data_IF_289362870874
#
_entry.id   IF_289362870874
#
_cell.length_a   1.000
_cell.length_b   1.000
_cell.length_c   1.000
_cell.angle_alpha   90.00
_cell.angle_beta   90.00
_cell.angle_gamma   90.00
#
_symmetry.space_group_name_H-M   'P 1'
#
loop_
_entity.id
_entity.type
_entity.pdbx_description
1 polymer ?
#
# COMPACT_ATOMS: atom_id res chain seq x y z
N UNK A 1 -95.03 -10.39 -23.37
CA UNK A 1 -93.62 -10.77 -24.80
C UNK A 1 -93.04 -9.71 -25.29
N UNK A 2 -92.49 -9.05 -23.98
CA UNK A 2 -91.63 -8.02 -24.63
C UNK A 2 -90.35 -8.06 -23.81
N UNK A 3 -89.98 -8.97 -22.83
CA UNK A 3 -88.64 -9.17 -21.88
C UNK A 3 -87.61 -9.75 -22.78
N UNK A 4 -87.97 -10.72 -24.06
CA UNK A 4 -87.31 -11.83 -24.52
C UNK A 4 -86.10 -11.17 -25.80
N UNK A 5 -86.61 -9.59 -25.98
CA UNK A 5 -85.60 -9.21 -26.97
C UNK A 5 -84.59 -8.17 -26.30
N UNK A 6 -84.73 -7.62 -25.38
CA UNK A 6 -83.64 -6.90 -24.47
C UNK A 6 -82.31 -7.57 -24.53
N UNK A 7 -82.06 -8.94 -24.18
CA UNK A 7 -80.95 -9.72 -23.57
C UNK A 7 -80.37 -9.58 -24.86
N UNK A 8 -81.15 -10.06 -25.93
CA UNK A 8 -79.95 -10.06 -26.97
C UNK A 8 -79.39 -8.60 -27.57
N UNK A 9 -79.65 -7.46 -27.33
CA UNK A 9 -78.80 -6.32 -28.10
C UNK A 9 -77.89 -6.42 -27.05
N UNK A 10 -78.55 -6.43 -26.00
CA UNK A 10 -77.27 -5.83 -24.34
C UNK A 10 -75.88 -7.40 -25.02
N UNK A 11 -76.03 -8.42 -25.13
CA UNK A 11 -74.73 -9.20 -25.32
C UNK A 11 -74.52 -9.04 -26.88
N UNK A 12 -75.35 -8.28 -28.02
CA UNK A 12 -74.04 -7.86 -28.82
C UNK A 12 -73.23 -6.37 -28.94
N UNK A 13 -73.74 -5.87 -28.10
CA UNK A 13 -72.78 -5.02 -27.73
C UNK A 13 -71.51 -5.11 -26.48
N UNK A 14 -71.66 -5.42 -25.96
CA UNK A 14 -70.82 -6.70 -25.42
C UNK A 14 -69.13 -6.93 -25.47
N UNK A 15 -69.85 -7.78 -27.07
CA UNK A 15 -68.99 -8.30 -27.75
C UNK A 15 -67.81 -7.96 -28.57
N UNK A 16 -68.32 -6.62 -29.03
CA UNK A 16 -67.74 -5.47 -30.48
C UNK A 16 -67.14 -4.52 -28.94
N UNK A 17 -67.11 -4.31 -28.04
CA UNK A 17 -66.68 -3.85 -27.26
C UNK A 17 -65.10 -4.35 -27.21
N UNK A 18 -65.02 -5.69 -26.24
CA UNK A 18 -63.97 -6.45 -25.96
C UNK A 18 -63.27 -6.71 -27.37
N UNK A 19 -63.87 -7.06 -28.71
CA UNK A 19 -63.04 -6.82 -29.91
C UNK A 19 -61.79 -5.39 -30.13
N UNK A 20 -62.27 -4.44 -29.22
CA UNK A 20 -62.12 -3.18 -29.39
C UNK A 20 -60.54 -3.19 -28.72
N UNK A 21 -60.61 -3.16 -27.59
CA UNK A 21 -60.10 -3.00 -26.48
C UNK A 21 -58.70 -4.04 -26.75
N UNK A 22 -58.87 -5.61 -27.74
CA UNK A 22 -57.57 -6.61 -28.37
C UNK A 22 -56.87 -5.69 -29.22
N UNK A 23 -57.28 -4.91 -29.93
CA UNK A 23 -56.61 -4.23 -31.23
C UNK A 23 -55.66 -3.37 -31.00
N UNK A 24 -55.67 -2.55 -29.67
CA UNK A 24 -55.48 -1.14 -28.69
C UNK A 24 -53.69 -1.63 -28.05
N UNK A 25 -53.37 -3.21 -27.97
CA UNK A 25 -52.48 -4.05 -26.96
C UNK A 25 -51.61 -4.31 -27.94
N UNK A 26 -51.06 -4.39 -28.91
CA UNK A 26 -50.33 -4.83 -30.16
C UNK A 26 -49.75 -4.10 -30.85
N UNK A 27 -49.31 -2.54 -30.10
CA UNK A 27 -48.21 -1.75 -30.63
C UNK A 27 -48.00 -1.07 -29.27
N UNK A 28 -46.97 -1.74 -28.52
CA UNK A 28 -46.28 -1.32 -27.51
C UNK A 28 -44.86 -2.57 -26.79
N UNK A 29 -44.58 -2.82 -28.54
CA UNK A 29 -43.38 -4.18 -28.07
C UNK A 29 -42.47 -3.86 -29.01
N UNK A 30 -41.67 -3.19 -29.47
CA UNK A 30 -40.35 -2.80 -29.96
C UNK A 30 -39.76 -1.80 -30.16
N UNK A 31 -39.36 -1.01 -28.89
CA UNK A 31 -38.69 0.57 -28.68
C UNK A 31 -38.53 -0.08 -26.94
N UNK A 32 -36.97 -0.23 -26.61
CA UNK A 32 -36.08 0.31 -25.75
C UNK A 32 -35.40 -1.11 -25.31
N UNK A 33 -34.64 -1.68 -26.45
CA UNK A 33 -33.61 -2.62 -26.54
C UNK A 33 -32.03 -2.04 -27.13
N UNK A 34 -31.85 -0.53 -27.02
CA UNK A 34 -30.61 -0.01 -27.19
C UNK A 34 -30.13 0.14 -25.59
N UNK A 35 -29.82 -0.86 -25.26
CA UNK A 35 -29.38 -0.76 -23.77
C UNK A 35 -27.69 -0.66 -24.14
N UNK A 36 -27.23 0.95 -23.90
CA UNK A 36 -26.10 1.01 -24.37
C UNK A 36 -25.34 0.02 -24.10
N UNK A 37 -24.73 -0.82 -24.34
CA UNK A 37 -23.82 -1.80 -23.85
C UNK A 37 -22.72 -0.76 -23.92
N UNK A 38 -22.55 0.26 -22.93
CA UNK A 38 -21.23 0.95 -22.17
C UNK A 38 -20.41 -0.62 -22.22
N UNK A 39 -19.63 -0.91 -23.29
CA UNK A 39 -18.64 -1.91 -22.50
C UNK A 39 -17.49 -1.43 -21.80
N UNK A 40 -17.97 -1.41 -20.38
CA UNK A 40 -16.92 -0.92 -19.06
C UNK A 40 -15.88 -1.87 -19.65
N UNK A 41 -14.69 -1.34 -20.06
CA UNK A 41 -13.54 -1.87 -20.04
C UNK A 41 -13.17 -1.82 -18.84
N UNK A 42 -13.04 -3.72 -18.13
CA UNK A 42 -12.76 -3.62 -17.16
C UNK A 42 -12.17 -2.42 -16.25
N UNK A 43 -12.36 -2.08 -15.81
CA UNK A 43 -12.30 -0.41 -15.13
C UNK A 43 -10.86 -0.72 -14.10
N UNK A 44 -9.59 -0.53 -14.08
CA UNK A 44 -8.56 -0.70 -13.49
C UNK A 44 -8.79 -0.05 -12.71
N UNK A 45 -8.97 -0.68 -10.95
CA UNK A 45 -9.39 0.36 -10.07
C UNK A 45 -8.11 1.28 -9.89
N UNK A 46 -8.50 2.91 -10.02
CA UNK A 46 -7.63 4.06 -9.93
C UNK A 46 -6.74 3.17 -9.07
N UNK A 47 -5.46 3.87 -8.79
CA UNK A 47 -4.37 3.50 -7.48
C UNK A 47 -4.14 4.18 -6.73
N UNK A 48 -4.45 4.05 -5.43
CA UNK A 48 -4.27 4.63 -4.31
C UNK A 48 -3.11 6.19 -4.80
N UNK A 49 -3.70 7.13 -4.62
CA UNK A 49 -2.72 8.01 -4.54
C UNK A 49 -2.50 8.83 -3.47
N UNK A 50 -0.80 8.85 -3.04
CA UNK A 50 -0.65 9.54 -1.64
C UNK A 50 0.56 10.70 -1.76
N UNK A 51 0.20 11.80 -1.25
CA UNK A 51 0.84 13.14 -1.97
C UNK A 51 1.86 13.37 -0.78
N UNK A 52 2.96 13.69 -0.85
CA UNK A 52 3.43 13.97 0.56
C UNK A 52 4.79 14.70 -0.14
N UNK A 53 5.23 15.82 1.13
CA UNK A 53 6.41 16.79 0.85
C UNK A 53 6.35 18.03 -0.57
N UNK A 54 4.75 18.30 -0.58
CA UNK A 54 4.64 19.06 -2.01
C UNK A 54 4.92 20.41 -1.84
N UNK A 55 5.67 20.89 -0.49
CA UNK A 55 6.63 22.21 -0.27
C UNK A 55 7.71 22.24 -0.68
N UNK A 56 8.56 20.83 -1.17
CA UNK A 56 10.10 20.86 -1.22
C UNK A 56 10.36 21.49 -2.49
N UNK A 57 11.52 22.06 -2.41
CA UNK A 57 12.56 22.81 -3.38
C UNK A 57 13.01 21.77 -4.26
N UNK A 58 13.41 20.60 -4.15
CA UNK A 58 13.76 19.82 -5.41
C UNK A 58 13.31 19.10 -6.52
N UNK A 59 13.91 18.06 -6.90
CA UNK A 59 13.29 17.31 -7.73
C UNK A 59 11.83 16.46 -7.29
N UNK A 60 11.24 16.24 -8.31
CA UNK A 60 9.33 15.69 -7.63
C UNK A 60 10.09 14.08 -8.65
N UNK A 61 9.12 13.18 -7.06
CA UNK A 61 8.82 11.59 -7.71
C UNK A 61 7.83 10.85 -7.68
N UNK A 62 7.45 10.53 -8.55
CA UNK A 62 6.76 9.54 -8.80
C UNK A 62 6.92 8.09 -8.61
N UNK A 63 6.29 7.56 -7.35
CA UNK A 63 6.80 6.16 -6.94
C UNK A 63 5.64 5.11 -7.42
N UNK A 64 5.45 4.15 -8.07
CA UNK A 64 4.64 3.45 -7.99
C UNK A 64 4.78 1.93 -7.94
N UNK A 65 4.03 1.37 -6.61
CA UNK A 65 3.99 0.29 -5.92
C UNK A 65 2.43 -0.93 -6.23
N UNK A 66 3.58 -1.90 -6.80
CA UNK A 66 2.95 -2.89 -7.19
C UNK A 66 2.80 -3.76 -5.71
N UNK A 67 1.68 -4.56 -5.46
CA UNK A 67 1.27 -4.97 -3.97
C UNK A 67 1.80 -6.80 -4.63
N UNK A 68 3.06 -7.53 -4.25
CA UNK A 68 2.96 -8.47 -3.85
C UNK A 68 2.14 -9.58 -3.56
N UNK A 69 2.28 -11.21 -3.89
CA UNK A 69 1.19 -11.69 -3.78
C UNK A 69 1.54 -12.66 -2.04
N UNK A 70 2.29 -11.80 -0.91
CA UNK A 70 2.43 -11.91 0.26
C UNK A 70 2.01 -10.77 0.75
N UNK A 71 1.67 -9.69 -0.05
CA UNK A 71 1.63 -8.36 0.71
C UNK A 71 0.23 -8.11 2.02
N UNK A 72 0.62 -8.11 3.47
CA UNK A 72 -0.31 -8.20 4.36
C UNK A 72 0.23 -7.37 5.27
N UNK A 73 -0.21 -6.31 5.16
CA UNK A 73 0.03 -4.91 6.32
C UNK A 73 1.36 -5.18 6.45
N UNK A 74 2.67 -4.57 5.86
CA UNK A 74 3.66 -4.38 5.76
C UNK A 74 4.55 -2.83 6.22
N UNK A 75 5.18 -3.00 7.21
CA UNK A 75 5.73 -0.90 7.60
C UNK A 75 6.79 -1.44 6.43
N UNK A 76 7.02 -0.22 6.09
CA UNK A 76 7.84 0.24 5.10
C UNK A 76 8.30 1.56 4.84
N UNK A 77 9.56 2.46 4.65
CA UNK A 77 9.89 3.52 4.14
C UNK A 77 10.75 4.24 3.01
N UNK A 78 10.69 5.18 2.28
CA UNK A 78 11.16 5.40 1.41
C UNK A 78 12.13 6.30 1.66
N UNK A 79 13.04 6.56 1.39
CA UNK A 79 14.71 7.72 1.71
C UNK A 79 15.90 7.58 0.33
N UNK A 80 16.28 8.47 0.55
CA UNK A 80 17.48 9.21 -0.42
C UNK A 80 18.57 9.11 0.42
N UNK A 81 19.69 8.21 -0.69
CA UNK A 81 21.24 8.83 0.29
C UNK A 81 21.79 8.77 -1.21
N UNK A 82 23.43 9.17 -0.56
CA UNK A 82 24.12 9.48 -1.07
C UNK A 82 24.84 8.60 -1.78
N UNK A 83 26.33 8.32 -2.70
CA UNK A 83 26.74 7.23 -3.31
C UNK A 83 27.59 6.53 -1.74
N UNK A 84 28.28 7.21 -0.99
CA UNK A 84 28.95 7.07 0.39
C UNK A 84 27.68 6.17 1.07
N UNK A 85 26.52 6.37 0.62
CA UNK A 85 25.40 5.41 2.03
C UNK A 85 25.17 6.57 3.24
N UNK A 86 24.89 8.01 3.12
CA UNK A 86 24.92 9.00 3.93
C UNK A 86 23.74 9.07 3.42
N UNK A 87 22.63 9.35 4.59
CA UNK A 87 21.20 9.59 4.66
C UNK A 87 21.15 10.90 3.70
N UNK A 88 20.25 11.05 3.27
CA UNK A 88 20.10 12.31 2.75
C UNK A 88 18.49 12.67 2.85
N UNK A 89 17.28 12.28 2.85
CA UNK A 89 15.63 12.28 3.12
C UNK A 89 15.19 11.47 3.28
N UNK A 90 14.16 11.38 3.97
CA UNK A 90 12.85 10.25 4.41
C UNK A 90 12.02 10.98 3.38
N UNK A 91 11.79 10.24 2.04
CA UNK A 91 10.51 10.28 1.60
C UNK A 91 9.08 10.03 1.50
N UNK A 92 8.83 9.03 2.42
CA UNK A 92 8.21 8.43 3.05
C UNK A 92 8.22 7.16 4.10
N UNK A 93 7.27 7.07 5.17
CA UNK A 93 7.49 6.28 6.20
C UNK A 93 5.92 5.69 6.59
N UNK A 94 5.73 4.92 6.83
CA UNK A 94 4.37 4.32 7.16
C UNK A 94 3.63 4.70 8.92
N UNK A 95 2.70 5.00 9.06
CA UNK A 95 2.72 5.94 10.07
C UNK A 95 3.06 4.84 11.53
N UNK A 96 2.40 3.41 11.13
CA UNK A 96 3.00 2.76 12.99
C UNK A 96 4.49 3.19 13.61
N UNK A 97 5.20 2.78 12.51
CA UNK A 97 6.57 3.06 12.57
C UNK A 97 7.18 4.67 12.92
N UNK A 98 6.18 5.52 12.39
CA UNK A 98 6.76 6.82 12.58
C UNK A 98 6.35 7.40 13.55
N UNK A 99 5.27 6.81 13.88
CA UNK A 99 4.76 7.59 15.57
C UNK A 99 5.04 6.84 16.79
N UNK A 100 5.80 5.59 16.66
CA UNK A 100 5.66 4.05 17.46
C UNK A 100 4.42 3.77 18.22
N UNK A 101 3.16 4.48 17.30
CA UNK A 101 1.77 3.97 17.97
C UNK A 101 1.15 2.70 17.17
N UNK A 102 1.23 1.59 17.57
CA UNK A 102 0.65 0.46 17.02
C UNK A 102 -0.99 0.11 17.19
N UNK A 103 -1.70 -0.05 16.75
CA UNK A 103 -3.13 -0.97 16.79
C UNK A 103 -3.36 -1.77 17.99
N UNK A 104 -2.15 -2.28 18.68
CA UNK A 104 -2.16 -3.10 19.69
C UNK A 104 -0.91 -2.49 19.99
N UNK A 105 -1.01 -1.67 21.46
CA UNK A 105 0.02 -1.50 22.54
C UNK A 105 0.73 -2.30 23.32
N UNK A 106 1.95 -2.54 23.33
CA UNK A 106 2.87 -3.20 24.23
C UNK A 106 2.82 -2.88 26.15
N UNK A 107 2.12 -4.07 26.38
CA UNK A 107 2.42 -4.30 27.82
C UNK A 107 3.97 -4.50 28.55
N UNK A 108 4.32 -5.62 27.90
CA UNK A 108 5.37 -6.52 28.53
C UNK A 108 5.91 -6.91 27.16
N UNK A 109 7.28 -6.64 26.64
CA UNK A 109 7.71 -7.98 25.16
C UNK A 109 6.47 -9.10 25.53
N UNK A 110 5.97 -9.73 24.39
CA UNK A 110 5.28 -10.69 24.03
C UNK A 110 4.24 -10.71 24.42
N UNK A 111 3.54 -9.63 25.27
CA UNK A 111 2.35 -9.13 25.54
C UNK A 111 1.77 -7.41 25.10
N UNK A 112 0.14 -7.85 24.74
CA UNK A 112 -0.37 -6.72 23.79
C UNK A 112 -1.66 -6.72 24.82
N UNK A 113 -1.72 -5.29 24.43
CA UNK A 113 -2.81 -4.37 24.97
C UNK A 113 -4.39 -4.93 23.26
N UNK A 114 -5.00 -4.66 23.98
CA UNK A 114 -6.32 -4.89 22.81
C UNK A 114 -6.65 -2.77 22.31
N UNK A 115 -6.15 -2.56 22.74
CA UNK A 115 -6.24 -1.17 22.21
C UNK A 115 -4.89 -0.64 21.77
N UNK A 116 -5.73 0.35 20.63
CA UNK A 116 -3.91 1.30 20.39
C UNK A 116 -3.08 1.86 21.39
N UNK A 117 -1.71 1.63 21.34
CA UNK A 117 -0.60 2.17 22.28
C UNK A 117 0.89 1.74 21.96
N UNK A 118 1.92 2.69 22.48
CA UNK A 118 3.01 2.62 22.69
C UNK A 118 3.60 1.40 22.18
N UNK A 119 4.57 1.00 20.68
CA UNK A 119 5.00 -0.45 20.98
C UNK A 119 6.75 -0.04 20.66
N UNK A 120 7.53 -0.68 20.62
CA UNK A 120 9.11 -0.70 20.39
C UNK A 120 8.68 -2.19 19.09
N UNK A 121 9.71 -1.67 18.39
CA UNK A 121 9.80 -2.95 17.01
C UNK A 121 10.94 -2.32 16.50
N UNK A 122 12.26 -2.67 17.16
CA UNK A 122 13.52 -2.31 16.22
C UNK A 122 13.70 -3.78 15.20
N UNK A 123 12.96 -4.31 14.85
CA UNK A 123 12.85 -5.32 14.12
C UNK A 123 12.08 -5.03 12.38
N UNK A 124 11.76 -4.10 12.84
CA UNK A 124 10.49 -3.73 12.08
C UNK A 124 11.67 -2.73 10.52
N UNK A 125 12.49 -2.01 10.93
CA UNK A 125 13.49 -0.99 9.54
C UNK A 125 14.72 -0.78 10.00
N UNK A 126 15.07 -1.73 10.57
CA UNK A 126 16.65 -1.52 11.38
C UNK A 126 17.41 -1.00 10.71
N UNK A 127 17.50 -0.93 8.79
CA UNK A 127 18.54 -0.26 7.87
C UNK A 127 18.14 1.26 8.05
N UNK A 128 16.95 1.49 7.76
CA UNK A 128 16.79 2.63 7.88
C UNK A 128 16.62 3.77 8.79
N UNK A 129 16.14 3.15 10.34
CA UNK A 129 16.17 3.74 11.72
C UNK A 129 17.96 3.97 11.96
N UNK A 130 18.33 2.80 11.27
CA UNK A 130 19.96 3.40 11.74
C UNK A 130 20.70 4.72 11.09
N UNK A 131 20.05 4.58 9.66
CA UNK A 131 20.82 5.42 8.64
C UNK A 131 20.25 7.03 8.84
N UNK A 132 18.92 6.80 9.40
CA UNK A 132 18.19 7.92 10.24
C UNK A 132 18.97 8.68 11.14
N UNK A 133 19.22 7.76 11.75
CA UNK A 133 20.71 7.97 13.59
C UNK A 133 19.55 9.11 14.34
N UNK A 134 18.78 9.05 14.21
CA UNK A 134 18.53 10.46 15.13
C UNK A 134 17.39 9.51 16.63
N UNK A 135 17.81 9.96 17.19
CA UNK A 135 17.36 9.17 18.78
C UNK A 135 16.48 9.95 19.62
N UNK A 136 15.47 9.86 20.43
CA UNK A 136 14.86 9.64 21.08
C UNK A 136 15.27 10.53 22.18
N UNK A 137 14.58 10.48 23.31
CA UNK A 137 14.67 10.80 24.64
C UNK A 137 15.26 9.58 25.32
N UNK A 138 14.80 8.46 24.86
CA UNK A 138 15.21 7.04 25.67
C UNK A 138 16.91 6.63 25.20
N UNK A 139 17.28 7.72 24.25
CA UNK A 139 18.47 7.32 23.54
C UNK A 139 18.30 6.11 22.42
N UNK A 140 17.04 5.67 21.82
CA UNK A 140 16.70 4.46 20.81
C UNK A 140 16.62 5.32 19.60
N UNK A 141 16.47 4.52 18.60
CA UNK A 141 16.24 5.08 17.51
C UNK A 141 15.20 5.44 16.82
N UNK A 142 13.88 4.45 17.85
CA UNK A 142 12.68 4.39 17.22
C UNK A 142 12.06 5.58 17.56
N UNK A 143 11.44 6.11 16.69
CA UNK A 143 10.30 7.63 16.96
C UNK A 143 9.66 6.71 17.88
N UNK A 144 8.64 7.92 18.49
CA UNK A 144 7.65 8.20 19.51
C UNK A 144 6.46 8.69 19.47
N UNK A 145 5.52 8.96 20.53
CA UNK A 145 4.46 9.39 19.78
C UNK A 145 4.36 11.38 20.38
N UNK A 146 5.50 11.28 21.38
CA UNK A 146 6.07 12.33 21.52
C UNK A 146 7.25 13.16 20.35
N UNK A 147 7.82 12.01 19.62
CA UNK A 147 9.36 12.48 19.04
C UNK A 147 8.77 11.44 17.28
N UNK A 148 7.58 11.91 16.92
CA UNK A 148 7.53 11.35 15.58
C UNK A 148 8.27 11.72 14.23
N UNK A 149 8.15 10.80 13.55
CA UNK A 149 9.23 11.38 12.42
C UNK A 149 7.81 12.34 11.29
N UNK A 150 8.19 13.05 11.17
CA UNK A 150 7.18 14.87 10.10
C UNK A 150 6.09 14.38 9.47
N UNK A 151 4.93 14.61 9.67
CA UNK A 151 3.48 14.20 8.76
C UNK A 151 3.86 14.44 7.48
N UNK A 152 4.61 15.56 7.01
CA UNK A 152 5.19 15.64 5.55
C UNK A 152 5.24 14.70 4.69
N UNK A 153 5.91 13.65 6.00
CA UNK A 153 6.99 12.12 4.98
C UNK A 153 5.76 11.00 5.68
N UNK A 154 4.48 10.67 6.66
CA UNK A 154 3.96 9.93 7.34
C UNK A 154 2.62 9.74 6.34
N UNK A 155 2.23 8.19 6.58
CA UNK A 155 0.62 8.00 6.27
C UNK A 155 0.51 6.70 6.95
N UNK A 156 -0.67 6.32 6.71
CA UNK A 156 -1.32 5.12 7.07
C UNK A 156 -0.81 3.63 5.66
N UNK A 157 -1.06 2.62 6.20
CA UNK A 157 0.32 1.84 5.05
C UNK A 157 -1.52 1.70 4.10
N UNK A 158 -0.57 1.88 3.14
CA UNK A 158 -1.39 1.39 1.63
C UNK A 158 -1.61 -0.53 1.53
N UNK A 159 -3.06 -0.39 1.45
CA UNK A 159 -3.38 -1.53 1.60
C UNK A 159 -3.87 -2.52 0.03
N UNK A 160 -2.87 -1.46 -1.00
CA UNK A 160 -3.61 -1.83 -1.93
C UNK A 160 -2.56 -1.50 -3.11
N UNK A 161 -2.11 -1.82 -4.81
CA UNK A 161 -1.45 -0.83 -4.97
C UNK A 161 -1.28 0.66 -5.62
N UNK A 162 -0.77 1.46 -4.82
CA UNK A 162 -0.19 2.61 -5.04
C UNK A 162 0.34 3.40 -5.83
N UNK A 163 0.51 4.69 -5.64
CA UNK A 163 1.34 5.93 -6.29
C UNK A 163 1.65 6.80 -5.23
N UNK A 164 2.86 7.13 -4.81
CA UNK A 164 3.77 8.09 -3.97
C UNK A 164 4.08 9.34 -4.82
N UNK A 165 3.13 10.63 -4.85
CA UNK A 165 3.64 11.58 -5.28
C UNK A 165 4.35 12.63 -4.08
N UNK A 166 5.85 12.79 -4.24
CA UNK A 166 6.84 13.15 -3.32
C UNK A 166 7.61 14.23 -3.91
N UNK A 167 8.64 15.06 -3.29
CA UNK A 167 9.30 16.29 -3.73
C UNK A 167 10.50 15.90 -3.06
N UNK A 168 11.54 16.01 -3.66
CA UNK A 168 12.86 16.06 -2.13
C UNK A 168 12.60 17.80 -1.74
N UNK A 169 13.41 18.38 -0.59
CA UNK A 169 13.31 18.97 0.55
C UNK A 169 14.73 20.07 -0.52
N UNK A 170 15.41 19.66 -0.71
CA UNK A 170 16.38 20.94 -1.57
C UNK A 170 16.97 19.93 -2.66
N UNK A 171 17.44 20.89 -3.73
CA UNK A 171 18.59 20.54 -5.02
C UNK A 171 19.20 19.24 -4.09
N UNK A 172 19.09 17.71 -5.10
CA UNK A 172 20.15 16.59 -4.86
C UNK A 172 21.43 16.82 -5.49
N UNK A 173 22.04 15.45 -5.37
CA UNK A 173 23.69 15.12 -6.11
C UNK A 173 22.79 14.91 -7.48
N UNK A 174 24.27 15.11 -8.00
CA UNK A 174 24.04 14.18 -9.23
C UNK A 174 23.18 12.41 -9.68
N UNK A 175 24.08 12.20 -8.89
CA UNK A 175 24.38 10.87 -8.23
C UNK A 175 23.38 10.66 -6.70
N UNK A 176 22.18 9.36 -6.74
CA UNK A 176 22.23 9.16 -5.41
C UNK A 176 21.44 8.01 -5.63
N UNK A 177 21.40 7.32 -4.01
CA UNK A 177 20.45 6.42 -4.29
C UNK A 177 18.99 6.38 -4.05
N UNK A 178 17.91 5.90 -4.13
CA UNK A 178 16.77 5.98 -3.48
C UNK A 178 16.60 4.08 -3.27
N UNK A 179 16.14 4.16 -1.61
CA UNK A 179 16.18 3.23 -1.18
C UNK A 179 14.67 3.25 -0.73
N UNK A 180 14.23 1.82 -1.10
CA UNK A 180 13.02 1.13 0.16
C UNK A 180 13.57 -0.16 1.20
N UNK A 181 12.78 0.14 2.51
CA UNK A 181 12.88 -1.09 2.99
C UNK A 181 11.28 -1.25 3.31
N UNK A 182 11.23 -2.68 3.55
CA UNK A 182 9.68 -3.56 4.12
C UNK A 182 9.90 -4.36 5.23
N UNK A 183 9.08 -4.63 5.98
CA UNK A 183 8.86 -5.56 6.87
C UNK A 183 7.73 -5.80 6.96
N UNK A 184 7.30 -7.25 6.85
CA UNK A 184 5.71 -7.68 7.39
C UNK A 184 6.42 -8.80 8.92
N UNK A 185 5.32 -8.73 9.97
CA UNK A 185 5.58 -9.54 10.92
C UNK A 185 4.86 -10.93 11.09
N UNK A 186 5.61 -11.87 11.42
CA UNK A 186 5.25 -13.13 11.65
C UNK A 186 5.61 -13.73 10.32
N UNK A 187 6.26 -13.37 9.33
CA UNK A 187 6.68 -13.84 8.53
C UNK A 187 7.99 -14.92 8.24
N UNK A 188 7.23 -15.81 8.60
CA UNK A 188 8.03 -17.92 8.82
C UNK A 188 8.11 -18.49 7.86
N UNK A 189 9.15 -18.33 7.85
CA UNK A 189 9.77 -20.04 6.47
C UNK A 189 10.92 -20.77 7.40
N UNK A 190 10.95 -21.98 6.51
CA UNK A 190 12.19 -23.05 7.48
C UNK A 190 13.11 -22.84 7.57
N UNK A 191 13.78 -21.42 7.28
CA UNK A 191 15.35 -21.12 7.94
C UNK A 191 14.72 -20.26 9.09
N UNK A 192 13.71 -19.05 8.20
CA UNK A 192 13.03 -18.05 9.20
C UNK A 192 12.37 -18.57 10.39
N UNK A 193 12.40 -19.39 11.49
CA UNK A 193 11.11 -19.78 12.31
C UNK A 193 11.38 -19.10 13.77
N UNK A 194 10.82 -19.52 14.70
CA UNK A 194 11.16 -19.08 16.25
C UNK A 194 11.94 -20.37 16.80
N UNK A 195 12.09 -21.17 16.42
CA UNK A 195 13.16 -21.96 17.02
C UNK A 195 14.86 -21.17 16.87
N UNK A 196 14.57 -20.75 15.22
CA UNK A 196 16.19 -20.13 15.44
C UNK A 196 17.04 -19.01 16.17
N UNK A 197 15.83 -18.08 16.42
CA UNK A 197 16.27 -17.33 17.98
C UNK A 197 15.90 -17.11 18.95
N UNK A 198 15.19 -18.42 19.58
CA UNK A 198 13.87 -18.41 20.50
C UNK A 198 14.16 -17.59 21.86
N UNK A 199 15.08 -16.90 22.10
CA UNK A 199 15.34 -15.63 23.24
C UNK A 199 14.81 -14.41 22.83
N UNK A 200 15.40 -14.12 21.12
CA UNK A 200 14.90 -12.59 21.00
C UNK A 200 13.34 -12.30 20.70
N UNK A 201 12.62 -11.83 21.66
CA UNK A 201 11.35 -11.08 20.76
C UNK A 201 11.29 -10.25 19.72
N UNK A 202 11.95 -9.51 19.52
CA UNK A 202 11.96 -8.48 18.30
C UNK A 202 12.25 -9.25 17.31
N UNK A 203 12.89 -10.40 17.11
CA UNK A 203 13.18 -11.24 16.18
C UNK A 203 11.61 -11.97 16.03
N UNK A 204 11.05 -12.39 16.97
CA UNK A 204 9.82 -13.52 16.87
C UNK A 204 8.51 -13.02 16.16
N UNK A 205 8.86 -11.22 16.38
CA UNK A 205 7.67 -10.37 16.01
C UNK A 205 7.62 -10.33 14.64
N UNK A 206 8.71 -10.80 14.32
CA UNK A 206 8.99 -10.57 12.61
C UNK A 206 9.41 -11.78 11.87
N UNK A 207 10.52 -12.42 12.63
CA UNK A 207 10.74 -13.22 11.76
C UNK A 207 12.03 -13.50 10.19
N UNK A 208 11.52 -13.33 9.11
CA UNK A 208 12.11 -13.11 8.07
C UNK A 208 12.62 -11.52 8.51
N UNK A 209 13.67 -11.62 8.01
CA UNK A 209 14.19 -9.66 8.00
C UNK A 209 13.68 -9.17 7.46
N UNK A 210 13.34 -7.28 7.36
CA UNK A 210 13.10 -6.57 6.30
C UNK A 210 13.99 -6.58 5.15
N UNK A 211 12.85 -6.74 4.03
CA UNK A 211 13.99 -6.51 2.63
C UNK A 211 14.37 -4.82 2.40
N UNK A 212 15.17 -4.48 1.71
CA UNK A 212 15.90 -3.90 1.76
C UNK A 212 15.95 -3.56 -0.37
N UNK A 213 15.52 -2.55 -0.70
CA UNK A 213 15.23 -2.51 -2.12
C UNK A 213 16.04 -1.13 -2.48
N UNK A 214 16.69 -1.29 -3.71
CA UNK A 214 17.59 0.64 -4.05
C UNK A 214 17.51 0.08 -5.75
N UNK A 215 17.77 1.14 -6.14
CA UNK A 215 18.50 2.39 -7.03
C UNK A 215 19.09 3.12 -7.32
N UNK A 216 19.72 3.30 -7.97
CA UNK A 216 20.75 4.76 -8.28
C UNK A 216 20.27 5.32 -9.94
N UNK A 217 20.04 6.67 -9.12
CA UNK A 217 19.54 7.62 -9.74
C UNK A 217 20.75 8.57 -10.45
N UNK A 218 20.74 9.14 -11.94
CA UNK A 218 21.84 9.60 -12.19
C UNK A 218 20.78 10.59 -12.99
N UNK A 219 20.98 11.98 -12.58
CA UNK A 219 20.44 13.03 -13.01
C UNK A 219 20.75 13.69 -14.29
N UNK A 220 22.09 13.05 -14.50
CA UNK A 220 22.73 14.04 -15.87
C UNK A 220 22.53 12.83 -17.10
N UNK A 221 23.05 11.71 -17.02
CA UNK A 221 23.03 10.81 -17.84
C UNK A 221 21.80 9.35 -17.76
N UNK A 222 20.85 9.21 -16.72
CA UNK A 222 20.22 8.55 -16.65
C UNK A 222 18.98 8.47 -17.51
N UNK A 223 17.59 7.85 -17.88
CA UNK A 223 16.71 8.16 -17.66
C UNK A 223 15.31 8.75 -17.15
N UNK A 224 14.09 8.86 -17.33
CA UNK A 224 12.96 9.56 -16.20
C UNK A 224 12.46 8.30 -15.60
N UNK A 225 12.71 7.07 -15.56
CA UNK A 225 12.11 6.15 -15.01
C UNK A 225 13.08 4.76 -14.52
N UNK A 226 13.06 4.39 -13.34
CA UNK A 226 14.18 3.33 -12.15
C UNK A 226 13.30 2.40 -11.98
N UNK A 227 14.41 1.19 -11.63
CA UNK A 227 13.30 0.30 -10.95
C UNK A 227 13.97 -0.18 -9.49
N UNK A 228 13.58 -0.66 -8.57
CA UNK A 228 13.94 -0.74 -7.78
C UNK A 228 13.81 -2.46 -7.46
N UNK A 229 15.55 -3.15 -6.68
CA UNK A 229 15.75 -4.22 -7.26
C UNK A 229 15.76 -4.79 -5.31
N UNK A 230 15.84 -6.26 -5.04
CA UNK A 230 15.95 -5.99 -3.88
C UNK A 230 17.63 -6.08 -3.58
N UNK A 231 18.31 -5.50 -2.93
CA UNK A 231 19.53 -5.69 -2.52
C UNK A 231 19.88 -6.15 -1.37
N UNK A 232 19.39 -6.56 -0.51
CA UNK A 232 20.06 -7.16 0.89
C UNK A 232 19.09 -7.04 1.42
N UNK A 233 18.61 -7.39 2.86
CA UNK A 233 18.09 -7.13 4.29
C UNK A 233 18.85 -6.92 5.62
N UNK A 234 17.76 -6.23 6.36
CA UNK A 234 18.77 -6.01 7.69
C UNK A 234 18.77 -6.55 9.14
N UNK A 235 19.02 -6.41 9.81
CA UNK A 235 19.22 -6.94 10.76
C UNK A 235 17.68 -8.06 11.09
N UNK A 236 18.04 -9.17 11.53
CA UNK A 236 16.56 -9.52 12.48
C UNK A 236 16.44 -9.45 13.66
N UNK A 237 16.84 -8.54 14.40
CA UNK A 237 16.45 -7.93 15.40
C UNK A 237 16.18 -6.60 15.59
N UNK A 238 16.95 -6.04 14.46
CA UNK A 238 17.54 -4.42 14.87
C UNK A 238 18.42 -3.69 15.32
N UNK A 239 19.29 -4.88 16.02
CA UNK A 239 20.62 -4.67 16.40
C UNK A 239 21.56 -3.68 15.74
N UNK A 240 21.56 -3.48 14.53
CA UNK A 240 22.51 -2.63 13.56
C UNK A 240 21.77 -2.13 12.10
N UNK A 241 22.66 -1.40 12.03
CA UNK A 241 22.29 -0.60 9.99
C UNK A 241 22.95 -1.52 9.42
N UNK A 242 23.50 -2.58 9.63
CA UNK A 242 24.35 -3.48 8.17
C UNK A 242 23.40 -3.57 6.82
N UNK A 243 23.79 -3.53 5.92
CA UNK A 243 22.92 -4.11 4.76
C UNK A 243 23.49 -5.82 4.43
N UNK A 244 22.95 -6.82 4.63
CA UNK A 244 23.08 -8.18 4.65
C UNK A 244 22.70 -8.74 2.95
N UNK A 245 23.77 -8.85 2.13
CA UNK A 245 23.02 -8.90 0.53
C UNK A 245 23.24 -10.06 0.41
N UNK A 246 23.25 -11.28 0.88
CA UNK A 246 23.04 -13.06 1.15
C UNK A 246 21.06 -12.93 1.36
N UNK A 247 20.56 -13.07 0.67
CA UNK A 247 18.85 -13.30 0.49
C UNK A 247 18.37 -14.48 -0.03
N UNK A 248 19.59 -15.66 -0.23
CA UNK A 248 18.99 -16.58 -0.58
C UNK A 248 18.37 -17.67 0.47
N UNK A 249 18.41 -17.17 1.72
CA UNK A 249 17.13 -17.81 2.39
C UNK A 249 15.96 -16.84 3.08
N UNK A 250 16.03 -15.71 2.02
CA UNK A 250 14.37 -15.29 2.01
C UNK A 250 13.89 -15.82 1.22
N UNK A 251 12.70 -15.92 1.16
CA UNK A 251 10.84 -16.45 0.14
C UNK A 251 10.06 -15.54 0.45
N UNK A 252 9.16 -16.33 1.10
CA UNK A 252 7.55 -14.92 0.76
C UNK A 252 7.73 -13.52 0.98
N UNK A 253 8.93 -13.00 1.79
CA UNK A 253 9.44 -11.30 2.03
C UNK A 253 9.48 -10.74 0.84
N UNK A 254 10.20 -11.81 0.09
CA UNK A 254 10.28 -11.33 -1.65
C UNK A 254 8.88 -10.96 -2.39
N UNK A 255 8.38 -11.71 -1.98
CA UNK A 255 6.96 -11.71 -2.57
C UNK A 255 5.93 -10.91 -2.11
N UNK A 256 6.55 -9.91 -0.99
CA UNK A 256 5.63 -8.66 -0.25
C UNK A 256 5.72 -7.74 -1.70
N UNK A 257 6.25 -7.88 -2.03
CA UNK A 257 6.43 -6.52 -3.49
C UNK A 257 6.38 -6.97 -4.74
N UNK A 258 5.90 -6.88 -5.55
CA UNK A 258 5.60 -7.44 -7.17
C UNK A 258 6.30 -6.62 -7.65
N UNK A 259 6.41 -5.04 -7.45
CA UNK A 259 7.55 -3.96 -8.25
C UNK A 259 7.07 -2.57 -7.51
N UNK A 260 8.48 -2.24 -7.79
CA UNK A 260 8.38 -0.58 -7.78
C UNK A 260 9.11 0.20 -8.68
N UNK A 261 8.52 1.16 -9.01
CA UNK A 261 8.88 2.28 -10.06
C UNK A 261 8.95 3.51 -9.52
N UNK A 262 10.44 3.84 -10.36
CA UNK A 262 10.59 5.65 -9.62
C UNK A 262 10.37 6.49 -11.21
N UNK A 263 9.63 7.12 -11.05
CA UNK A 263 9.83 8.35 -11.96
C UNK A 263 9.86 9.72 -11.82
N UNK A 264 10.77 10.19 -12.07
CA UNK A 264 10.95 11.72 -11.89
C UNK A 264 10.41 13.07 -13.16
N UNK A 265 9.83 13.59 -11.96
CA UNK A 265 8.62 14.68 -13.07
C UNK A 265 9.55 16.11 -13.07
#
# INVERSE_FOLDING_TARGET
>A
MIIREEKNQIAFVKINQLAIEMKSLKIALLILLASCATTEKLGETPLQQIVKNQQGKGISFEIEFRKGKAHNHPTFAFWIEDLDGKYIQTLFVTQYIATGTYAHGQLEPGKWNDVEGSAERPASLPYWLHKRNVKNRKGTLLPTADEPVPDACTAATPKSDFILNTKADAQLPKKFRLLMEINQPWDSNAFWNNAKYPESWDYRASLQPALVYATTIDLENGGNEYWLNPVGHSHWTGEDGKLYTDITSITTAKEIVEQIIVKLK
#
